data_IF_973409456669
#
_entry.id   IF_973409456669
#
_cell.length_a   1.000
_cell.length_b   1.000
_cell.length_c   1.000
_cell.angle_alpha   90.00
_cell.angle_beta   90.00
_cell.angle_gamma   90.00
#
_symmetry.space_group_name_H-M   'P 1'
#
loop_
_entity.id
_entity.type
_entity.pdbx_description
1 polymer ?
#
# COMPACT_ATOMS: atom_id res chain seq x y z
N UNK A 1 12.09 -5.06 -23.89
CA UNK A 1 12.40 -4.79 -22.64
C UNK A 1 11.45 -3.94 -22.29
N UNK A 2 10.04 -4.83 -21.61
CA UNK A 2 9.22 -3.36 -21.09
C UNK A 2 9.98 -2.92 -19.22
N UNK A 3 10.50 -1.66 -19.56
CA UNK A 3 11.19 -1.05 -18.39
C UNK A 3 10.18 -1.25 -16.79
N UNK A 4 10.50 -1.82 -16.06
CA UNK A 4 10.25 -2.03 -14.77
C UNK A 4 10.73 -1.13 -13.42
N UNK A 5 9.92 -0.41 -12.80
CA UNK A 5 10.23 0.28 -11.94
C UNK A 5 10.38 -0.48 -10.58
N UNK A 6 11.31 -0.44 -9.31
CA UNK A 6 10.25 -0.80 -7.80
C UNK A 6 10.09 0.44 -7.43
N UNK A 7 8.89 0.09 -6.23
CA UNK A 7 8.34 1.18 -5.60
C UNK A 7 8.26 0.48 -4.03
N UNK A 8 8.82 1.27 -3.27
CA UNK A 8 8.79 0.97 -1.74
C UNK A 8 7.46 2.00 -1.45
N UNK A 9 6.84 1.53 -1.18
CA UNK A 9 5.94 2.08 -0.01
C UNK A 9 5.99 1.34 1.38
N UNK A 10 6.02 2.84 2.13
CA UNK A 10 5.53 2.36 3.67
C UNK A 10 4.26 2.62 4.26
N UNK A 11 3.44 2.10 4.96
CA UNK A 11 2.24 1.88 5.24
C UNK A 11 2.69 2.20 6.91
N UNK A 12 2.85 3.25 7.30
CA UNK A 12 3.05 3.63 8.94
C UNK A 12 1.53 3.31 9.74
N UNK A 13 1.76 2.34 10.86
CA UNK A 13 0.73 2.35 12.01
C UNK A 13 0.42 3.97 12.50
N UNK A 14 -0.97 3.90 12.69
CA UNK A 14 -1.55 5.09 13.59
C UNK A 14 -1.76 4.52 15.13
N UNK A 15 -0.78 4.46 15.48
CA UNK A 15 -0.64 4.29 16.99
C UNK A 15 -2.32 4.74 18.09
N UNK A 16 -2.77 5.76 17.61
CA UNK A 16 -3.85 6.57 17.92
C UNK A 16 -5.25 5.63 17.83
N UNK A 17 -5.22 4.75 16.69
CA UNK A 17 -5.96 3.79 16.08
C UNK A 17 -6.04 2.17 17.14
N UNK A 18 -7.16 2.01 17.31
CA UNK A 18 -7.29 0.56 17.80
C UNK A 18 -7.10 -0.67 16.24
N UNK A 19 -6.52 -1.95 16.64
CA UNK A 19 -6.84 -2.72 15.17
C UNK A 19 -7.62 -3.20 15.08
N UNK A 20 -9.10 -2.87 15.65
CA UNK A 20 -10.45 -3.34 14.45
C UNK A 20 -10.95 -2.02 14.18
N UNK A 21 -10.81 -0.70 14.48
CA UNK A 21 -11.01 0.55 13.81
C UNK A 21 -10.14 0.43 12.36
N UNK A 22 -8.67 -0.40 12.72
CA UNK A 22 -8.09 -0.40 11.10
C UNK A 22 -8.43 -1.09 10.20
N UNK A 23 -8.70 -2.35 11.19
CA UNK A 23 -9.59 -3.13 9.72
C UNK A 23 -10.37 -3.32 9.55
N UNK A 24 -11.61 -2.64 10.47
CA UNK A 24 -13.14 -2.21 9.96
C UNK A 24 -12.79 -0.89 8.76
N UNK A 25 -11.99 0.07 8.92
CA UNK A 25 -11.65 0.57 7.63
C UNK A 25 -10.92 0.00 6.31
N UNK A 26 -10.10 -0.46 6.65
CA UNK A 26 -9.50 -1.58 5.18
C UNK A 26 -10.74 -2.13 4.68
N UNK A 27 -11.60 -2.88 5.57
CA UNK A 27 -12.86 -3.68 4.93
C UNK A 27 -13.76 -3.01 4.13
N UNK A 28 -13.79 -1.10 4.68
CA UNK A 28 -14.49 -0.10 3.74
C UNK A 28 -14.12 -0.02 2.73
N UNK A 29 -12.79 -0.33 2.49
CA UNK A 29 -12.11 0.53 1.04
C UNK A 29 -11.97 -0.87 0.44
N UNK A 30 -12.25 -2.00 0.49
CA UNK A 30 -12.14 -2.82 0.03
C UNK A 30 -10.50 -3.34 0.11
N UNK A 31 -9.73 -2.95 0.95
CA UNK A 31 -8.31 -2.43 0.65
C UNK A 31 -7.34 -4.27 -0.04
N UNK A 32 -7.76 -5.29 0.67
CA UNK A 32 -7.27 -6.49 -0.03
C UNK A 32 -7.76 -7.13 -1.34
N UNK A 33 -8.99 -6.49 -1.46
CA UNK A 33 -9.17 -6.78 -3.15
C UNK A 33 -8.50 -5.80 -3.95
N UNK A 34 -8.67 -4.56 -3.68
CA UNK A 34 -7.92 -3.50 -4.73
C UNK A 34 -6.51 -3.37 -5.46
N UNK A 35 -5.43 -3.26 -3.82
CA UNK A 35 -4.45 -3.53 -3.92
C UNK A 35 -3.63 -5.01 -4.12
N UNK A 36 -2.60 -4.96 -4.90
CA UNK A 36 -2.25 -3.64 -5.82
C UNK A 36 -2.58 -2.86 -6.92
N UNK A 37 -3.75 -3.70 -7.41
CA UNK A 37 -3.91 -3.33 -8.65
C UNK A 37 -3.47 -4.12 -9.83
N UNK A 38 -4.21 -4.11 -10.64
CA UNK A 38 -3.77 -5.32 -11.71
C UNK A 38 -2.44 -5.21 -12.68
N UNK A 39 -1.82 -5.68 -13.25
CA UNK A 39 -0.50 -5.11 -13.81
C UNK A 39 0.85 -4.86 -12.72
N UNK A 40 0.57 -4.81 -11.14
CA UNK A 40 1.38 -4.67 -10.43
C UNK A 40 1.68 -5.67 -9.31
N UNK A 41 2.91 -5.84 -9.22
CA UNK A 41 3.64 -7.54 -8.85
C UNK A 41 3.93 -7.01 -7.27
N UNK A 42 3.19 -7.28 -5.90
CA UNK A 42 3.97 -7.17 -4.77
C UNK A 42 5.25 -8.54 -4.29
N UNK A 43 6.49 -7.73 -4.82
CA UNK A 43 8.01 -8.36 -4.89
C UNK A 43 8.30 -8.74 -2.93
N UNK A 44 7.92 -7.73 -2.40
CA UNK A 44 7.59 -8.63 -0.68
C UNK A 44 6.55 -7.06 0.24
N UNK A 45 6.48 -7.99 1.25
CA UNK A 45 5.50 -7.66 2.42
C UNK A 45 5.67 -7.91 3.62
N UNK A 46 6.48 -7.16 4.42
CA UNK A 46 6.92 -6.95 5.88
C UNK A 46 6.73 -6.27 6.45
N UNK A 47 6.00 -6.86 7.71
CA UNK A 47 5.34 -6.60 8.86
C UNK A 47 7.12 -6.05 9.88
N UNK A 48 6.65 -4.70 10.01
CA UNK A 48 8.14 -4.24 10.63
C UNK A 48 7.55 -3.51 12.39
N UNK A 49 7.47 -4.53 13.32
CA UNK A 49 6.90 -4.12 14.15
C UNK A 49 7.24 -2.50 15.26
N UNK A 50 6.43 -1.78 15.51
CA UNK A 50 6.36 -0.66 15.56
C UNK A 50 6.81 0.51 14.46
N UNK A 51 7.13 0.51 13.66
CA UNK A 51 7.00 1.09 12.15
C UNK A 51 5.56 1.31 11.17
N UNK A 52 5.32 -0.50 10.91
CA UNK A 52 4.39 0.20 9.54
C UNK A 52 4.33 -1.63 8.84
N UNK A 53 3.87 -1.58 7.99
CA UNK A 53 4.47 -2.25 6.57
C UNK A 53 5.14 -1.55 5.54
N UNK A 54 5.63 -2.54 4.72
CA UNK A 54 6.64 -2.40 4.16
C UNK A 54 6.66 -3.16 2.99
N UNK A 55 5.71 -2.43 1.97
CA UNK A 55 5.90 -3.27 0.56
C UNK A 55 6.77 -2.53 -0.60
N UNK A 56 7.31 -3.30 -1.51
CA UNK A 56 8.22 -3.26 -2.62
C UNK A 56 7.18 -3.94 -3.74
N UNK A 57 7.17 -2.99 -4.33
CA UNK A 57 5.71 -3.21 -5.54
C UNK A 57 7.02 -3.31 -7.00
N UNK A 58 6.87 -4.33 -8.09
CA UNK A 58 7.36 -3.82 -9.49
C UNK A 58 6.26 -3.99 -10.33
N UNK A 59 6.36 -3.05 -11.37
CA UNK A 59 5.57 -2.06 -12.07
C UNK A 59 5.91 -1.71 -13.22
N UNK A 60 5.54 -1.47 -14.32
CA UNK A 60 5.74 -0.90 -15.59
C UNK A 60 5.51 0.65 -14.72
N UNK A 61 6.47 1.67 -15.46
CA UNK A 61 6.19 3.14 -15.02
C UNK A 61 5.08 3.85 -15.06
N UNK A 62 4.52 3.34 -16.59
CA UNK A 62 2.92 3.93 -16.75
C UNK A 62 1.81 3.80 -15.51
N UNK A 63 2.03 2.75 -14.68
CA UNK A 63 0.95 2.32 -13.72
C UNK A 63 1.50 3.17 -12.48
N UNK A 64 2.21 4.06 -12.50
CA UNK A 64 2.65 4.40 -11.16
C UNK A 64 1.63 5.52 -10.71
N UNK A 65 0.69 6.21 -11.68
CA UNK A 65 -0.27 7.17 -11.07
C UNK A 65 -1.68 6.28 -10.69
N UNK A 66 -1.77 4.98 -11.56
CA UNK A 66 -2.81 4.27 -10.83
C UNK A 66 -2.24 3.63 -9.45
N UNK A 67 -1.51 3.04 -9.29
CA UNK A 67 -1.13 2.58 -7.66
C UNK A 67 -1.19 4.01 -6.89
N UNK A 68 -0.78 5.14 -7.36
CA UNK A 68 -1.23 6.41 -6.17
C UNK A 68 -2.33 6.49 -5.96
N UNK A 69 -3.02 6.46 -6.91
CA UNK A 69 -4.57 6.71 -6.74
C UNK A 69 -5.33 5.31 -6.19
N UNK A 70 -4.80 4.52 -6.15
CA UNK A 70 -4.73 2.98 -5.04
C UNK A 70 -4.80 3.86 -3.63
N UNK A 71 -3.50 4.14 -3.79
CA UNK A 71 -3.32 4.37 -2.51
C UNK A 71 -4.06 5.47 -1.36
N UNK A 72 -4.40 6.46 -2.45
CA UNK A 72 -5.25 8.03 -1.73
C UNK A 72 -6.66 7.22 -1.83
N UNK A 73 -7.25 6.51 -2.38
CA UNK A 73 -8.68 5.83 -2.14
C UNK A 73 -8.58 5.10 -1.07
N UNK A 74 -7.53 3.68 -0.49
CA UNK A 74 -7.43 2.63 -0.06
C UNK A 74 -6.74 2.81 1.34
N UNK A 75 -5.65 3.42 1.27
CA UNK A 75 -4.61 3.48 2.37
C UNK A 75 -4.45 4.56 3.05
N UNK A 76 -5.11 5.97 2.93
CA UNK A 76 -5.06 6.79 3.49
C UNK A 76 -6.12 7.14 4.41
N UNK A 77 -5.92 7.51 5.97
CA UNK A 77 -6.70 7.55 6.88
C UNK A 77 -6.64 6.08 6.99
N UNK A 78 -5.88 5.39 7.27
CA UNK A 78 -5.74 3.94 7.70
C UNK A 78 -4.37 3.95 7.99
N UNK A 79 -2.94 4.26 7.49
CA UNK A 79 -1.54 4.42 7.75
C UNK A 79 -1.16 5.70 6.67
N UNK A 80 -0.27 6.26 7.93
CA UNK A 80 0.40 7.31 6.97
C UNK A 80 1.52 6.33 6.20
N UNK A 81 0.99 7.55 4.90
CA UNK A 81 2.03 6.69 3.54
C UNK A 81 3.32 7.25 3.26
N UNK A 82 4.50 6.50 3.24
CA UNK A 82 5.04 7.22 2.16
C UNK A 82 5.89 6.37 0.96
N UNK A 83 6.58 6.77 -0.06
CA UNK A 83 6.75 6.60 -1.26
C UNK A 83 8.47 6.40 -1.85
N UNK A 84 8.98 5.74 -1.97
CA UNK A 84 10.57 5.69 -2.08
C UNK A 84 10.68 5.31 -4.01
#
# INVERSE_FOLDING_TARGET
MSDTLLLTVLLRHDQSKNLDEIQARMKAMDWWERFPGEGVEIVSWTVAMGLGQIVTLRLPPALLPRVNVELERSAWGVFRTECY
#
